data_IF_716187856147
#
_entry.id   IF_716187856147
#
_cell.length_a   1.000
_cell.length_b   1.000
_cell.length_c   1.000
_cell.angle_alpha   90.00
_cell.angle_beta   90.00
_cell.angle_gamma   90.00
#
_symmetry.space_group_name_H-M   'P 1'
#
loop_
_entity.id
_entity.type
_entity.pdbx_description
1 polymer ?
#
# COMPACT_ATOMS: atom_id res chain seq x y z
N UNK A 1 -12.47 -11.75 -20.16
CA UNK A 1 -12.67 -10.18 -19.90
C UNK A 1 -12.68 -9.31 -18.61
N UNK A 2 -12.20 -8.54 -18.21
CA UNK A 2 -11.73 -7.53 -16.97
C UNK A 2 -12.55 -6.03 -16.76
N UNK A 3 -13.50 -5.81 -15.89
CA UNK A 3 -14.39 -4.91 -15.05
C UNK A 3 -13.35 -4.30 -13.94
N UNK A 4 -13.95 -2.86 -13.58
CA UNK A 4 -13.69 -2.28 -12.89
C UNK A 4 -14.82 -2.32 -12.09
N UNK A 5 -14.95 -2.45 -10.90
CA UNK A 5 -16.62 -2.25 -10.07
C UNK A 5 -16.75 -0.84 -9.39
N UNK A 6 -17.97 -0.67 -9.25
CA UNK A 6 -17.76 0.79 -8.22
C UNK A 6 -17.96 0.28 -6.87
N UNK A 7 -17.77 -0.67 -6.07
CA UNK A 7 -17.61 -1.12 -4.81
C UNK A 7 -15.90 -1.06 -4.00
N UNK A 8 -16.58 -0.62 -3.43
CA UNK A 8 -15.05 -0.07 -2.50
C UNK A 8 -14.71 1.48 -2.45
N UNK A 9 -14.49 1.95 -1.26
CA UNK A 9 -13.74 3.60 -2.02
C UNK A 9 -12.22 3.97 -1.45
N UNK A 10 -12.03 4.62 -2.19
CA UNK A 10 -10.63 5.24 -1.25
C UNK A 10 -9.25 4.07 -1.55
N UNK A 11 -9.16 2.91 -0.30
CA UNK A 11 -8.44 2.23 0.51
C UNK A 11 -8.47 0.80 -0.70
N UNK A 12 -10.20 0.46 -0.86
CA UNK A 12 -10.61 -0.64 -1.61
C UNK A 12 -10.61 -0.47 -2.90
N UNK A 13 -10.39 -1.21 -4.04
CA UNK A 13 -10.31 -1.44 -5.24
C UNK A 13 -10.68 -2.24 -5.59
N UNK A 14 -12.10 -2.55 -6.32
CA UNK A 14 -12.28 -3.59 -6.73
C UNK A 14 -12.40 -4.11 -8.32
N UNK A 15 -12.14 -5.22 -8.90
CA UNK A 15 -12.01 -5.82 -10.32
C UNK A 15 -12.57 -7.44 -10.51
N UNK A 16 -13.43 -7.31 -11.64
CA UNK A 16 -14.29 -8.52 -11.63
C UNK A 16 -13.40 -9.15 -13.23
N UNK A 17 -12.93 -10.25 -12.68
CA UNK A 17 -12.12 -10.82 -14.19
C UNK A 17 -13.84 -12.07 -14.66
N UNK A 18 -14.18 -12.08 -15.87
CA UNK A 18 -14.84 -13.18 -16.47
C UNK A 18 -14.17 -14.55 -16.82
N UNK A 19 -14.79 -15.35 -16.18
CA UNK A 19 -14.24 -16.52 -16.07
C UNK A 19 -15.19 -17.56 -16.97
N UNK A 20 -14.89 -18.68 -17.47
CA UNK A 20 -15.91 -19.81 -18.29
C UNK A 20 -17.07 -20.23 -17.07
N UNK A 21 -18.01 -20.36 -17.53
CA UNK A 21 -19.17 -21.33 -17.22
C UNK A 21 -19.23 -20.89 -15.63
N UNK A 22 -19.77 -19.16 -16.19
CA UNK A 22 -19.85 -18.16 -14.85
C UNK A 22 -18.93 -18.66 -13.54
N UNK A 23 -17.79 -18.74 -13.69
CA UNK A 23 -16.72 -19.18 -12.69
C UNK A 23 -16.09 -17.59 -12.71
N UNK A 24 -16.72 -16.46 -11.99
CA UNK A 24 -16.28 -15.25 -11.56
C UNK A 24 -15.06 -15.42 -10.90
N UNK A 25 -14.24 -13.69 -11.46
CA UNK A 25 -13.11 -13.92 -10.17
C UNK A 25 -13.26 -12.10 -9.81
N UNK A 26 -13.56 -12.42 -8.75
CA UNK A 26 -12.94 -10.87 -7.94
C UNK A 26 -11.60 -10.57 -7.18
N UNK A 27 -10.75 -9.87 -7.97
CA UNK A 27 -9.68 -9.25 -7.34
C UNK A 27 -10.14 -7.70 -6.82
N UNK A 28 -9.74 -7.83 -5.28
CA UNK A 28 -9.86 -6.81 -4.63
C UNK A 28 -8.04 -6.05 -3.96
N UNK A 29 -7.94 -5.27 -4.22
CA UNK A 29 -6.87 -4.46 -3.32
C UNK A 29 -7.31 -3.73 -2.39
N UNK A 30 -6.57 -3.81 -1.57
CA UNK A 30 -6.82 -3.18 -0.29
C UNK A 30 -5.47 -2.26 0.33
N UNK A 31 -5.43 -0.87 0.97
CA UNK A 31 -4.68 -0.03 1.73
C UNK A 31 -5.46 0.06 3.18
N UNK A 32 -4.96 -0.53 3.93
CA UNK A 32 -5.57 -0.44 5.56
C UNK A 32 -4.73 0.18 6.16
N UNK A 33 -5.69 1.10 6.71
CA UNK A 33 -5.35 2.46 7.93
C UNK A 33 -3.77 1.60 8.85
N UNK A 34 -2.82 2.81 8.31
CA UNK A 34 -1.65 2.68 9.61
C UNK A 34 -1.32 3.00 10.88
N UNK A 35 -0.98 2.13 11.95
CA UNK A 35 -0.87 3.16 13.75
C UNK A 35 -0.60 4.64 13.43
N UNK A 36 -0.61 5.02 12.51
CA UNK A 36 0.38 6.42 12.85
C UNK A 36 -0.70 7.65 12.71
N UNK A 37 -2.16 7.27 12.09
CA UNK A 37 -3.05 7.80 11.75
C UNK A 37 -3.99 8.54 12.75
N UNK A 38 -4.37 9.84 12.74
CA UNK A 38 -5.26 10.09 14.25
C UNK A 38 -6.75 9.80 14.72
N UNK A 39 -6.85 8.63 13.61
CA UNK A 39 -8.11 8.10 14.06
C UNK A 39 -7.82 6.43 12.75
N UNK A 40 -6.82 6.19 12.99
CA UNK A 40 -6.32 4.93 12.67
C UNK A 40 -6.70 3.53 12.82
N UNK A 41 -7.52 3.62 14.25
CA UNK A 41 -8.36 2.51 14.53
C UNK A 41 -9.56 2.48 14.28
N UNK A 42 -10.66 3.63 14.27
CA UNK A 42 -12.14 3.92 13.58
C UNK A 42 -11.83 3.41 11.74
N UNK A 43 -11.11 4.28 11.51
CA UNK A 43 -10.56 4.21 9.84
C UNK A 43 -10.57 2.44 9.93
N UNK A 44 -9.65 1.76 10.28
CA UNK A 44 -9.06 0.25 10.28
C UNK A 44 -10.76 -0.34 10.34
N UNK A 45 -11.60 -0.50 11.45
CA UNK A 45 -12.47 -0.84 11.62
C UNK A 45 -13.61 -0.47 10.17
N UNK A 46 -13.82 0.27 9.86
CA UNK A 46 -14.83 0.64 8.63
C UNK A 46 -14.38 0.21 7.60
N UNK A 47 -13.06 0.48 7.57
CA UNK A 47 -12.62 -0.38 6.32
C UNK A 47 -12.49 -1.93 6.23
N UNK A 48 -12.70 -2.50 7.00
CA UNK A 48 -13.24 -4.08 7.21
C UNK A 48 -14.33 -4.25 7.20
N UNK A 49 -15.25 -3.44 7.70
CA UNK A 49 -16.91 -3.76 7.49
C UNK A 49 -16.59 -3.19 6.16
N UNK A 50 -16.63 -2.25 5.33
CA UNK A 50 -16.52 -2.32 4.30
C UNK A 50 -16.04 -3.99 3.29
N UNK A 51 -15.37 -4.29 3.85
CA UNK A 51 -14.48 -5.55 3.06
C UNK A 51 -15.37 -6.82 3.36
N UNK A 52 -16.03 -6.63 4.10
CA UNK A 52 -16.89 -7.79 4.57
C UNK A 52 -18.06 -7.55 3.74
N UNK A 53 -18.77 -6.27 3.89
CA UNK A 53 -19.59 -6.15 2.80
C UNK A 53 -19.23 -6.63 1.20
N UNK A 54 -18.38 -6.04 1.01
CA UNK A 54 -18.08 -6.71 -0.38
C UNK A 54 -18.03 -8.07 -0.55
N UNK A 55 -17.58 -8.83 0.63
CA UNK A 55 -17.30 -9.95 0.68
C UNK A 55 -18.65 -10.85 0.33
N UNK A 56 -19.73 -10.76 1.28
CA UNK A 56 -20.87 -10.74 1.72
C UNK A 56 -21.82 -11.04 0.17
N UNK A 57 -21.59 -9.83 -0.84
CA UNK A 57 -22.57 -9.43 -1.89
C UNK A 57 -21.67 -10.58 -2.83
N UNK A 58 -20.52 -11.13 -2.91
CA UNK A 58 -19.88 -11.64 -3.81
C UNK A 58 -19.77 -13.07 -4.11
N UNK A 59 -19.53 -13.38 -2.25
CA UNK A 59 -19.33 -14.63 -1.96
C UNK A 59 -19.81 -16.15 -2.61
N UNK A 60 -20.69 -15.35 -3.12
CA UNK A 60 -21.95 -17.14 -4.40
C UNK A 60 -21.83 -16.83 -5.56
N UNK A 61 -21.43 -15.94 -5.71
CA UNK A 61 -21.11 -15.70 -7.50
C UNK A 61 -19.25 -15.60 -7.65
N UNK A 62 -18.53 -15.45 -7.09
CA UNK A 62 -17.42 -14.69 -7.33
C UNK A 62 -16.31 -15.78 -6.36
N UNK A 63 -15.19 -16.44 -7.66
CA UNK A 63 -14.30 -16.30 -6.64
C UNK A 63 -13.30 -14.94 -6.02
N UNK A 64 -12.71 -15.13 -4.34
CA UNK A 64 -12.22 -13.91 -4.42
C UNK A 64 -10.87 -13.54 -3.89
N UNK A 65 -10.05 -12.94 -4.46
CA UNK A 65 -8.68 -12.57 -4.08
C UNK A 65 -8.51 -11.08 -3.34
N UNK A 66 -8.19 -10.88 -2.25
CA UNK A 66 -8.19 -9.59 -1.49
C UNK A 66 -6.18 -9.32 -1.25
N UNK A 67 -5.80 -8.48 -2.01
CA UNK A 67 -4.28 -8.26 -2.05
C UNK A 67 -3.77 -6.94 -1.47
N UNK A 68 -2.91 -6.78 -1.15
CA UNK A 68 -2.35 -5.31 -0.72
C UNK A 68 -2.00 -5.48 1.09
N UNK A 69 -1.60 -3.87 1.21
CA UNK A 69 -1.18 -4.08 2.91
C UNK A 69 -2.27 -3.56 3.84
N UNK A 70 -2.59 -4.59 4.34
CA UNK A 70 -3.47 -4.83 5.40
C UNK A 70 -3.05 -4.25 6.57
N UNK A 71 -1.47 -3.72 6.80
CA UNK A 71 -0.72 -3.07 7.93
C UNK A 71 -0.94 -3.61 9.50
N UNK A 72 -1.16 -4.99 9.23
CA UNK A 72 -1.35 -6.17 10.27
C UNK A 72 -0.54 -6.63 10.05
N UNK A 73 0.31 -7.46 11.37
CA UNK A 73 1.11 -9.10 11.15
C UNK A 73 0.30 -9.71 11.58
N UNK A 74 -0.36 -10.73 11.14
CA UNK A 74 -1.07 -11.62 11.49
C UNK A 74 -0.15 -13.27 11.80
N UNK A 75 1.01 -13.46 11.45
CA UNK A 75 1.87 -14.12 11.65
C UNK A 75 2.52 -13.77 12.91
N UNK A 76 2.43 -12.51 13.43
CA UNK A 76 3.46 -12.45 14.30
C UNK A 76 2.02 -12.72 15.94
N UNK A 77 2.70 -14.07 16.82
CA UNK A 77 1.75 -14.73 17.58
C UNK A 77 1.95 -13.93 19.25
N UNK A 78 2.96 -13.36 19.08
CA UNK A 78 2.97 -12.42 20.54
C UNK A 78 2.61 -11.32 20.27
N UNK A 79 2.10 -10.30 19.54
CA UNK A 79 1.47 -9.23 19.06
C UNK A 79 -0.23 -9.13 18.99
N UNK A 80 -0.72 -9.65 19.86
CA UNK A 80 -1.96 -9.43 20.14
C UNK A 80 -2.51 -8.10 20.29
N UNK A 81 -3.35 -7.42 19.20
CA UNK A 81 -4.06 -6.07 19.52
C UNK A 81 -5.52 -6.12 19.16
N UNK A 82 -6.12 -5.30 19.26
CA UNK A 82 -7.46 -5.04 18.97
C UNK A 82 -7.96 -5.17 17.51
N UNK A 83 -6.86 -4.51 16.51
CA UNK A 83 -6.84 -4.63 14.60
C UNK A 83 -6.72 -5.66 14.88
N UNK A 84 -5.72 -6.46 15.09
CA UNK A 84 -5.78 -7.67 14.87
C UNK A 84 -5.85 -9.06 15.07
N UNK A 85 -6.82 -8.70 16.58
CA UNK A 85 -8.17 -9.43 16.41
C UNK A 85 -9.48 -9.52 15.64
N UNK A 86 -9.62 -8.35 15.08
CA UNK A 86 -10.67 -8.10 14.23
C UNK A 86 -10.28 -8.34 13.12
N UNK A 87 -9.29 -8.23 12.32
CA UNK A 87 -8.82 -8.78 11.09
C UNK A 87 -8.92 -10.41 10.99
N UNK A 88 -8.04 -10.86 12.26
CA UNK A 88 -8.23 -12.70 12.28
C UNK A 88 -9.62 -12.84 12.17
N UNK A 89 -10.72 -11.86 13.39
CA UNK A 89 -12.22 -12.83 12.85
C UNK A 89 -12.71 -12.51 11.64
N UNK A 90 -12.26 -11.25 10.93
CA UNK A 90 -13.16 -11.25 9.52
C UNK A 90 -12.73 -12.39 8.86
N UNK A 91 -11.35 -12.90 8.55
CA UNK A 91 -10.78 -13.58 7.87
C UNK A 91 -11.51 -14.89 7.94
N UNK A 92 -11.46 -15.17 9.07
CA UNK A 92 -11.93 -16.81 9.72
C UNK A 92 -13.35 -16.33 9.41
N UNK A 93 -14.28 -15.64 9.69
CA UNK A 93 -15.70 -15.14 9.45
C UNK A 93 -16.08 -15.52 7.65
N UNK A 94 -15.17 -14.86 7.01
CA UNK A 94 -15.33 -14.83 5.16
C UNK A 94 -14.98 -15.95 5.16
N UNK A 95 -13.95 -17.31 5.68
CA UNK A 95 -13.62 -18.30 5.16
C UNK A 95 -12.47 -18.09 4.42
N UNK A 96 -11.68 -16.73 4.71
CA UNK A 96 -10.73 -16.26 3.84
C UNK A 96 -9.29 -17.17 4.30
N UNK A 97 -8.32 -17.32 3.22
CA UNK A 97 -6.83 -17.87 3.36
C UNK A 97 -6.00 -17.26 3.09
N UNK A 98 -4.97 -17.52 3.85
CA UNK A 98 -3.57 -17.07 3.31
C UNK A 98 -2.38 -17.89 4.03
N UNK A 99 -1.37 -17.55 3.04
CA UNK A 99 -0.76 -18.48 3.73
C UNK A 99 0.94 -17.70 3.97
N UNK A 100 1.53 -17.43 4.66
CA UNK A 100 2.50 -16.57 4.77
C UNK A 100 3.70 -16.95 4.50
N UNK A 101 4.66 -16.03 4.07
CA UNK A 101 5.41 -15.89 2.98
C UNK A 101 6.49 -15.32 3.24
N UNK A 102 6.91 -15.19 4.25
CA UNK A 102 8.18 -13.74 4.78
C UNK A 102 7.52 -12.65 4.82
N UNK A 103 8.48 -11.46 5.35
CA UNK A 103 8.48 -10.56 5.27
C UNK A 103 8.11 -9.45 4.44
N UNK A 104 7.37 -8.27 4.31
CA UNK A 104 7.05 -7.74 2.93
C UNK A 104 7.43 -6.55 3.69
N UNK A 105 7.67 -6.40 4.83
CA UNK A 105 8.09 -4.37 5.47
C UNK A 105 9.53 -4.40 5.78
N UNK A 106 9.76 -3.39 5.07
CA UNK A 106 11.67 -3.15 5.59
C UNK A 106 11.64 -2.25 6.34
N UNK A 107 12.76 -2.08 7.30
CA UNK A 107 12.74 -1.09 8.14
C UNK A 107 13.80 -0.29 7.38
N UNK A 108 13.86 1.51 7.16
CA UNK A 108 14.53 2.34 7.30
C UNK A 108 16.44 2.21 7.24
N UNK A 109 16.57 1.11 8.19
CA UNK A 109 18.19 0.06 8.37
C UNK A 109 18.58 -0.81 7.28
N UNK A 110 16.93 -1.36 6.27
CA UNK A 110 17.05 -2.96 5.71
C UNK A 110 16.98 -3.93 6.28
N UNK A 111 16.34 -3.64 7.42
CA UNK A 111 16.11 -5.13 8.57
C UNK A 111 14.58 -5.22 7.71
N UNK A 112 14.89 -6.81 7.24
CA UNK A 112 13.13 -7.19 7.24
C UNK A 112 12.43 -7.28 8.63
N UNK A 113 11.24 -6.64 8.66
CA UNK A 113 10.25 -6.42 10.26
C UNK A 113 9.01 -7.31 10.53
N UNK A 114 8.18 -6.91 9.16
CA UNK A 114 6.77 -7.38 9.33
C UNK A 114 6.26 -7.77 8.42
N UNK A 115 5.50 -8.80 8.52
CA UNK A 115 4.40 -9.58 7.14
C UNK A 115 3.13 -8.23 7.43
N UNK A 116 3.59 -7.70 6.29
CA UNK A 116 2.12 -6.34 6.06
C UNK A 116 1.38 -6.87 4.87
N UNK A 117 1.95 -6.91 4.01
CA UNK A 117 1.18 -7.66 2.97
C UNK A 117 0.86 -8.62 2.43
N UNK A 118 -0.48 -9.21 1.97
CA UNK A 118 -0.94 -10.42 1.88
C UNK A 118 -1.79 -10.50 0.99
N UNK A 119 -2.09 -11.67 0.58
CA UNK A 119 -3.34 -12.26 -0.50
C UNK A 119 -3.93 -13.05 0.25
N UNK A 120 -5.31 -12.44 0.66
CA UNK A 120 -6.35 -13.10 1.63
C UNK A 120 -7.16 -13.71 0.41
N UNK A 121 -7.36 -15.15 0.46
CA UNK A 121 -8.41 -15.83 -0.86
C UNK A 121 -9.33 -16.84 -0.61
N UNK A 122 -10.40 -16.45 -1.28
CA UNK A 122 -11.52 -18.01 -0.91
C UNK A 122 -11.55 -18.22 -2.71
N UNK A 123 -10.84 -19.57 -3.14
CA UNK A 123 -10.77 -19.40 -4.70
C UNK A 123 -11.22 -21.56 -4.96
N UNK A 124 -12.37 -21.95 -3.46
CA UNK A 124 -12.91 -23.00 -3.82
C UNK A 124 -11.87 -24.18 -4.44
N UNK A 125 -11.87 -24.44 -5.44
CA UNK A 125 -11.06 -25.64 -6.22
C UNK A 125 -9.91 -25.20 -6.58
N UNK A 126 -10.00 -24.11 -7.37
CA UNK A 126 -8.62 -22.90 -7.52
C UNK A 126 -7.34 -23.01 -6.73
N UNK A 127 -6.34 -24.18 -7.14
CA UNK A 127 -5.31 -23.46 -5.94
C UNK A 127 -4.25 -22.39 -6.56
N UNK A 128 -3.57 -21.72 -5.33
CA UNK A 128 -2.40 -20.92 -5.74
C UNK A 128 -1.22 -21.94 -6.30
N UNK A 129 -0.51 -21.26 -6.89
CA UNK A 129 0.40 -22.68 -7.61
C UNK A 129 1.53 -22.61 -6.90
N UNK A 130 2.27 -20.83 -6.52
CA UNK A 130 3.14 -20.32 -6.01
C UNK A 130 2.93 -18.88 -5.45
N UNK A 131 3.32 -18.51 -4.24
CA UNK A 131 3.03 -17.46 -3.85
C UNK A 131 4.56 -16.78 -3.57
N UNK A 132 4.78 -16.17 -3.79
CA UNK A 132 6.53 -15.31 -3.40
C UNK A 132 6.73 -13.49 -2.86
N UNK A 133 7.59 -13.61 -2.30
CA UNK A 133 8.17 -12.45 -1.31
C UNK A 133 9.11 -11.58 -2.74
N UNK A 134 9.09 -10.97 -3.32
CA UNK A 134 9.95 -10.61 -5.02
C UNK A 134 11.27 -9.49 -4.24
N UNK A 135 12.31 -10.04 -3.48
CA UNK A 135 13.06 -8.63 -2.62
C UNK A 135 14.03 -8.47 -4.31
N UNK A 136 14.16 -8.93 -5.18
CA UNK A 136 15.34 -9.03 -6.34
C UNK A 136 14.49 -7.61 -7.29
N UNK A 137 13.68 -6.80 -6.72
CA UNK A 137 13.38 -5.78 -7.97
C UNK A 137 14.46 -4.53 -7.74
N UNK A 138 15.09 -4.50 -9.10
CA UNK A 138 15.89 -3.64 -9.05
C UNK A 138 15.53 -2.25 -8.36
N UNK A 139 15.68 -1.18 -7.88
CA UNK A 139 15.56 0.21 -7.78
C UNK A 139 14.05 0.11 -7.39
N UNK A 140 13.49 -0.95 -6.35
CA UNK A 140 12.44 -0.60 -5.01
C UNK A 140 12.76 0.25 -3.97
N UNK A 141 11.98 1.29 -4.61
CA UNK A 141 11.60 2.57 -4.10
C UNK A 141 11.08 2.51 -2.58
N UNK A 142 9.97 1.42 -2.67
CA UNK A 142 8.69 1.47 -1.38
C UNK A 142 9.95 0.87 -0.25
N UNK A 143 9.41 1.11 1.05
CA UNK A 143 9.93 0.37 2.38
C UNK A 143 9.22 -1.69 2.51
N UNK A 144 8.18 -1.56 1.23
CA UNK A 144 7.38 -2.67 1.16
C UNK A 144 8.40 -3.51 0.47
N UNK A 145 8.25 -5.00 0.31
CA UNK A 145 8.47 -5.29 -1.17
C UNK A 145 7.28 -6.19 -1.60
N UNK A 146 7.46 -6.63 -2.94
CA UNK A 146 6.23 -7.04 -3.59
C UNK A 146 5.98 -8.73 -3.03
N UNK A 147 4.65 -8.87 -3.40
CA UNK A 147 4.34 -10.22 -3.05
C UNK A 147 3.34 -10.65 -4.58
N UNK A 148 4.41 -11.93 -5.12
CA UNK A 148 3.27 -12.26 -6.35
C UNK A 148 2.59 -13.66 -6.12
N UNK A 149 1.46 -14.10 -6.20
CA UNK A 149 0.82 -15.09 -6.31
C UNK A 149 0.22 -15.36 -7.98
N UNK A 150 0.45 -16.81 -7.80
CA UNK A 150 0.20 -17.53 -9.49
C UNK A 150 -0.81 -18.49 -9.26
N UNK A 151 -1.98 -17.95 -10.03
CA UNK A 151 -3.57 -18.71 -9.78
C UNK A 151 -3.62 -19.30 -11.47
N UNK A 152 -3.93 -20.76 -11.43
CA UNK A 152 -4.50 -21.19 -12.89
C UNK A 152 -5.92 -20.63 -13.30
N UNK A 153 -6.33 -19.73 -13.81
CA UNK A 153 -7.74 -19.31 -14.26
C UNK A 153 -8.42 -19.35 -15.24
N UNK A 154 -9.37 -19.98 -15.82
CA UNK A 154 -9.83 -19.90 -17.30
C UNK A 154 -10.81 -18.69 -17.14
N UNK A 155 -10.16 -17.57 -18.28
CA UNK A 155 -11.14 -16.85 -18.59
C UNK A 155 -12.01 -16.96 -19.54
N UNK A 156 -13.11 -16.18 -19.75
CA UNK A 156 -14.52 -16.57 -20.37
C UNK A 156 -13.48 -15.24 -22.04
N UNK A 157 -14.18 -16.22 -23.25
CA UNK A 157 -13.79 -15.71 -24.28
C UNK A 157 -14.76 -15.35 -25.48
N UNK A 158 -16.32 -15.01 -24.65
CA UNK A 158 -17.17 -14.52 -25.12
C UNK A 158 -17.27 -12.90 -25.69
N UNK A 159 -16.79 -12.92 -27.22
CA UNK A 159 -16.53 -11.93 -27.61
C UNK A 159 -17.66 -10.72 -27.62
N UNK A 160 -19.03 -11.15 -26.93
CA UNK A 160 -20.03 -10.08 -26.87
C UNK A 160 -19.85 -8.85 -25.97
N UNK A 161 -19.23 -9.24 -25.00
CA UNK A 161 -19.44 -8.27 -23.83
C UNK A 161 -18.26 -7.04 -24.61
N UNK A 162 -18.23 -6.37 -25.95
CA UNK A 162 -17.28 -5.54 -26.32
C UNK A 162 -18.12 -4.19 -26.17
N UNK A 163 -18.67 -4.16 -25.63
CA UNK A 163 -19.52 -3.02 -24.78
C UNK A 163 -20.29 -2.05 -24.04
N UNK A 164 -19.55 -2.25 -23.06
CA UNK A 164 -19.36 -1.86 -21.10
C UNK A 164 -18.65 -0.50 -21.18
N UNK A 165 -18.19 0.23 -22.19
CA UNK A 165 -17.50 1.39 -21.47
C UNK A 165 -18.75 2.19 -21.28
N UNK A 166 -19.11 2.58 -20.19
CA UNK A 166 -19.68 3.67 -19.53
C UNK A 166 -19.08 4.26 -18.94
N UNK A 167 -18.87 5.62 -19.01
CA UNK A 167 -18.34 6.57 -18.70
C UNK A 167 -18.15 6.45 -16.96
N UNK A 168 -17.19 5.85 -16.63
CA UNK A 168 -16.58 6.05 -15.54
C UNK A 168 -15.58 7.48 -14.89
N UNK A 169 -16.10 8.07 -15.61
CA UNK A 169 -16.24 9.59 -14.92
C UNK A 169 -16.18 10.17 -13.69
N UNK A 170 -15.02 10.16 -12.83
CA UNK A 170 -15.32 11.06 -11.53
C UNK A 170 -15.59 10.01 -10.11
N UNK A 171 -14.07 9.68 -9.32
CA UNK A 171 -14.08 10.84 -8.45
C UNK A 171 -12.89 10.64 -7.35
N UNK A 172 -11.69 11.12 -7.73
CA UNK A 172 -10.38 11.96 -7.19
C UNK A 172 -10.11 11.29 -5.88
N UNK A 173 -8.60 11.07 -5.85
CA UNK A 173 -7.76 10.41 -5.49
C UNK A 173 -7.30 11.85 -5.00
N UNK A 174 -7.15 12.08 -3.34
CA UNK A 174 -6.36 13.32 -3.12
C UNK A 174 -5.04 13.09 -3.23
N UNK A 175 -4.51 13.90 -3.73
CA UNK A 175 -2.68 14.27 -3.24
C UNK A 175 -3.03 15.53 -3.34
N UNK A 176 -3.19 16.00 -2.19
CA UNK A 176 -3.22 17.85 -2.54
C UNK A 176 -2.00 18.29 -2.52
N UNK A 177 -1.04 17.90 -3.33
CA UNK A 177 0.52 18.59 -3.64
C UNK A 177 1.42 18.06 -5.01
N UNK A 178 0.29 17.31 -5.58
CA UNK A 178 1.19 17.16 -7.40
C UNK A 178 0.10 17.32 -8.60
N UNK A 179 0.25 17.81 -9.74
CA UNK A 179 -0.62 18.26 -11.12
C UNK A 179 -1.09 16.46 -11.69
N UNK A 180 -2.45 16.33 -10.70
CA UNK A 180 -3.22 14.82 -10.65
C UNK A 180 -3.54 14.95 -12.45
N UNK A 181 -3.55 15.85 -12.95
CA UNK A 181 -4.14 15.78 -14.50
C UNK A 181 -3.19 15.33 -15.21
N UNK A 182 -1.99 15.63 -15.11
CA UNK A 182 -0.53 15.66 -15.68
C UNK A 182 -0.36 13.85 -15.13
N UNK A 183 -0.28 13.82 -14.10
CA UNK A 183 0.28 12.36 -13.43
C UNK A 183 -1.17 10.71 -14.68
N UNK A 184 -1.58 11.47 -14.05
CA UNK A 184 -3.09 10.48 -14.50
C UNK A 184 -3.09 10.45 -16.27
N UNK A 185 -2.51 11.44 -17.14
CA UNK A 185 -2.65 11.77 -18.44
C UNK A 185 -1.56 10.85 -18.37
N UNK A 186 0.12 10.96 -18.23
CA UNK A 186 1.45 10.25 -18.09
C UNK A 186 0.82 8.84 -18.11
N UNK A 187 0.43 8.16 -17.02
CA UNK A 187 -0.12 7.19 -16.30
C UNK A 187 -1.16 6.34 -17.22
N UNK A 188 -1.75 7.00 -18.24
CA UNK A 188 -2.92 6.47 -18.77
C UNK A 188 -1.89 6.31 -20.21
N UNK A 189 -1.32 6.94 -20.92
CA UNK A 189 -0.91 7.34 -22.18
C UNK A 189 0.53 5.96 -22.08
N UNK A 190 0.55 5.80 -21.11
CA UNK A 190 1.87 4.32 -20.80
C UNK A 190 1.20 2.94 -20.27
N UNK A 191 0.30 3.44 -20.03
CA UNK A 191 -0.63 2.14 -19.43
C UNK A 191 -1.28 0.85 -20.84
N UNK A 192 -1.66 1.78 -21.38
CA UNK A 192 -2.51 1.10 -22.83
C UNK A 192 -1.17 0.19 -23.74
N UNK A 193 -0.06 1.11 -23.13
CA UNK A 193 1.35 0.16 -24.08
C UNK A 193 1.13 -0.82 -23.35
N UNK A 194 1.15 -1.24 -21.89
CA UNK A 194 1.69 -2.12 -21.01
C UNK A 194 0.18 -3.37 -20.98
N UNK A 195 -1.10 -2.83 -21.10
CA UNK A 195 -2.02 -3.41 -21.07
C UNK A 195 -2.15 -4.59 -22.12
N UNK A 196 -1.62 -4.74 -23.16
CA UNK A 196 -1.46 -5.58 -23.96
C UNK A 196 0.34 -5.90 -24.43
N UNK A 197 0.84 -6.25 -23.32
CA UNK A 197 2.18 -7.19 -22.72
C UNK A 197 1.44 -8.49 -22.81
N UNK A 198 2.36 -9.38 -23.42
CA UNK A 198 2.16 -10.96 -23.09
C UNK A 198 2.61 -11.14 -22.00
N UNK A 199 1.55 -11.69 -20.69
CA UNK A 199 1.57 -12.20 -19.61
C UNK A 199 1.83 -13.25 -19.27
N UNK A 200 2.58 -14.71 -20.00
CA UNK A 200 2.56 -15.98 -20.14
C UNK A 200 3.73 -16.63 -19.20
N UNK A 201 4.95 -15.75 -19.13
CA UNK A 201 5.99 -16.40 -18.15
C UNK A 201 6.42 -15.47 -17.36
N UNK A 202 6.81 -16.18 -16.08
CA UNK A 202 7.64 -15.35 -15.04
C UNK A 202 8.55 -13.57 -15.38
N UNK A 203 9.74 -14.47 -16.18
CA UNK A 203 9.96 -13.23 -16.97
C UNK A 203 9.23 -12.27 -17.63
N UNK A 204 8.18 -12.70 -17.99
CA UNK A 204 7.47 -11.37 -18.68
C UNK A 204 6.59 -10.40 -17.62
N UNK A 205 6.00 -11.79 -16.84
CA UNK A 205 5.37 -10.67 -15.57
C UNK A 205 6.29 -10.20 -15.03
N UNK A 206 7.90 -10.43 -14.46
CA UNK A 206 8.71 -9.18 -13.50
C UNK A 206 8.81 -8.11 -14.64
N UNK A 207 9.19 -8.27 -15.93
CA UNK A 207 9.33 -7.31 -17.05
C UNK A 207 8.15 -6.03 -17.20
N UNK A 208 7.09 -6.74 -17.30
CA UNK A 208 5.99 -5.83 -16.73
C UNK A 208 6.04 -4.86 -15.89
N UNK A 209 5.83 -5.58 -14.42
CA UNK A 209 6.20 -5.29 -13.37
C UNK A 209 6.96 -3.97 -13.23
N UNK A 210 8.02 -4.36 -13.55
CA UNK A 210 9.57 -3.28 -13.55
C UNK A 210 9.59 -1.83 -14.67
N UNK A 211 8.83 -2.58 -15.65
CA UNK A 211 8.46 -1.26 -16.70
C UNK A 211 7.01 -0.44 -15.95
N UNK A 212 6.10 -1.18 -15.27
CA UNK A 212 5.05 -0.56 -14.54
C UNK A 212 5.61 0.53 -13.60
N UNK A 213 6.83 -0.40 -12.52
CA UNK A 213 6.75 0.54 -12.15
C UNK A 213 7.74 2.04 -12.43
N UNK A 214 8.21 1.92 -13.63
CA UNK A 214 9.77 2.53 -14.09
C UNK A 214 8.60 3.98 -14.50
N UNK A 215 7.31 3.67 -14.94
CA UNK A 215 6.44 4.43 -15.88
C UNK A 215 5.97 4.96 -14.85
N UNK A 216 5.34 4.51 -13.52
CA UNK A 216 4.94 5.46 -12.38
C UNK A 216 5.86 5.98 -11.94
N UNK A 217 6.94 5.99 -11.85
CA UNK A 217 7.94 6.70 -11.04
C UNK A 217 8.14 7.64 -11.91
N UNK A 218 8.87 7.93 -13.27
CA UNK A 218 8.92 8.90 -14.07
C UNK A 218 7.35 9.57 -13.86
N UNK A 219 6.36 9.54 -14.14
CA UNK A 219 5.33 9.99 -13.82
C UNK A 219 5.29 10.79 -12.71
N UNK A 220 5.45 10.28 -11.39
CA UNK A 220 5.28 11.23 -9.92
C UNK A 220 6.75 12.34 -10.04
N UNK A 221 7.96 12.01 -10.44
CA UNK A 221 9.34 12.48 -10.85
C UNK A 221 8.88 14.23 -11.81
N UNK A 222 8.40 13.53 -12.89
CA UNK A 222 7.77 14.84 -13.57
C UNK A 222 6.60 15.45 -13.34
N UNK A 223 5.57 15.18 -12.37
CA UNK A 223 4.60 15.54 -11.71
C UNK A 223 5.18 16.43 -10.68
N UNK A 224 5.96 16.09 -9.81
CA UNK A 224 6.94 16.83 -8.76
C UNK A 224 7.92 18.64 -9.52
N UNK A 225 8.44 18.16 -10.64
CA UNK A 225 9.26 18.80 -11.19
C UNK A 225 8.87 19.65 -11.81
N UNK A 226 7.82 20.65 -11.79
CA UNK A 226 6.78 21.63 -12.17
C UNK A 226 6.77 22.82 -11.46
N UNK A 227 7.44 22.75 -10.18
CA UNK A 227 6.81 24.21 -8.80
C UNK A 227 8.60 24.92 -9.05
N UNK A 228 8.53 25.89 -8.73
CA UNK A 228 9.82 26.20 -8.28
C UNK A 228 10.06 25.65 -7.15
N UNK A 229 11.58 25.25 -7.69
CA UNK A 229 11.92 24.64 -6.28
C UNK A 229 12.44 25.54 -4.88
N UNK A 230 11.37 25.67 -4.38
CA UNK A 230 11.83 26.04 -2.94
C UNK A 230 12.84 25.23 -2.41
N UNK A 231 14.14 25.50 -2.51
CA UNK A 231 15.27 24.65 -1.99
C UNK A 231 14.29 23.53 -0.62
N UNK A 232 14.00 22.05 -1.31
CA UNK A 232 13.41 21.44 0.00
C UNK A 232 14.64 21.03 0.46
N UNK A 233 14.93 21.41 1.85
CA UNK A 233 16.18 21.26 2.88
C UNK A 233 16.88 19.58 2.21
N UNK A 234 17.83 19.51 1.63
CA UNK A 234 18.27 17.99 0.87
C UNK A 234 17.68 17.15 1.58
N UNK A 235 16.81 16.14 1.01
CA UNK A 235 16.54 14.40 1.93
C UNK A 235 17.93 14.11 2.69
N UNK A 236 18.02 14.14 3.60
CA UNK A 236 19.50 13.62 4.19
C UNK A 236 19.41 12.59 3.22
N UNK A 237 20.47 12.00 2.47
CA UNK A 237 21.28 10.91 2.45
C UNK A 237 21.59 10.19 3.48
N UNK A 238 21.28 9.15 4.35
CA UNK A 238 21.69 8.21 4.96
C UNK A 238 22.83 9.34 6.29
N UNK A 239 22.43 8.96 7.54
CA UNK A 239 23.23 10.26 8.33
C UNK A 239 24.31 9.10 8.47
N UNK A 240 25.72 9.35 7.98
CA UNK A 240 27.37 9.27 8.39
C UNK A 240 26.86 9.45 9.72
N UNK A 241 27.53 8.23 11.05
CA UNK A 241 28.36 8.41 12.06
C UNK A 241 28.54 9.77 12.70
N UNK A 242 29.16 10.90 11.64
CA UNK A 242 29.66 12.06 11.87
C UNK A 242 28.62 12.77 12.02
N UNK A 243 27.40 12.58 11.15
CA UNK A 243 26.22 13.36 11.12
C UNK A 243 25.10 13.54 12.32
N UNK A 244 25.26 11.71 12.99
CA UNK A 244 24.91 11.41 13.95
C UNK A 244 25.30 12.46 15.45
N UNK A 245 26.59 12.13 15.33
CA UNK A 245 27.46 12.57 16.46
C UNK A 245 27.41 14.15 16.70
N UNK A 246 27.44 14.93 15.73
CA UNK A 246 26.78 16.10 15.39
C UNK A 246 25.49 16.64 16.10
N UNK A 247 24.65 15.62 15.97
CA UNK A 247 23.06 16.03 16.46
C UNK A 247 23.20 15.52 17.73
N UNK A 248 23.71 14.72 18.31
CA UNK A 248 23.52 14.17 19.77
C UNK A 248 24.28 14.92 20.41
N UNK A 249 25.24 15.69 19.58
CA UNK A 249 26.02 17.15 20.63
C UNK A 249 25.37 18.07 20.61
N UNK A 250 24.59 18.43 19.48
CA UNK A 250 23.71 19.78 19.62
C UNK A 250 22.47 19.54 19.97
N UNK A 251 21.99 18.37 20.69
CA UNK A 251 20.67 18.04 21.47
C UNK A 251 21.31 18.35 23.30
N UNK A 252 22.79 17.76 23.15
CA UNK A 252 23.40 18.36 24.47
C UNK A 252 23.39 19.48 25.06
N UNK A 253 23.85 20.08 23.49
CA UNK A 253 24.05 21.88 24.15
C UNK A 253 22.70 22.75 24.29
N UNK A 254 21.79 22.04 23.55
CA UNK A 254 20.70 22.85 23.30
C UNK A 254 19.78 22.40 25.02
N UNK A 255 19.94 21.25 25.36
CA UNK A 255 19.67 20.59 26.60
C UNK A 255 20.32 21.36 27.79
N UNK A 256 21.53 21.85 27.95
CA UNK A 256 22.16 23.14 28.55
C UNK A 256 21.93 24.12 28.82
N UNK A 257 21.74 24.76 27.50
CA UNK A 257 20.81 26.11 27.47
C UNK A 257 19.76 25.81 28.21
N UNK A 258 18.77 24.98 27.55
CA UNK A 258 17.57 25.41 28.06
C UNK A 258 17.53 24.98 29.77
N UNK A 259 18.52 24.47 30.98
CA UNK A 259 18.98 24.55 31.79
C UNK A 259 19.35 25.82 32.75
N UNK A 260 20.18 25.81 31.73
CA UNK A 260 20.37 27.74 32.19
C UNK A 260 19.91 28.53 32.40
N UNK A 261 19.10 28.91 31.03
CA UNK A 261 17.67 29.61 30.53
C UNK A 261 16.92 29.39 31.52
N UNK A 262 16.50 28.45 32.46
CA UNK A 262 15.46 27.82 33.43
C UNK A 262 16.20 28.90 34.65
N UNK A 263 17.27 28.17 35.24
CA UNK A 263 18.31 29.46 36.15
C UNK A 263 18.21 30.78 36.11
N UNK A 264 18.47 31.54 35.07
CA UNK A 264 18.44 32.53 35.41
C UNK A 264 16.86 33.19 35.27
N UNK A 265 15.86 32.74 34.85
CA UNK A 265 14.43 33.26 35.23
C UNK A 265 14.18 32.88 36.50
N UNK A 266 14.70 31.70 37.23
CA UNK A 266 14.62 31.55 38.83
C UNK A 266 15.41 32.85 39.92
N UNK A 267 16.57 33.84 39.00
CA UNK A 267 17.36 34.52 39.86
C UNK A 267 16.75 35.95 39.69
N UNK A 268 15.41 35.99 38.99
CA UNK A 268 14.14 36.82 39.57
C UNK A 268 13.05 36.82 40.21
N UNK A 269 14.24 36.92 41.36
CA UNK A 269 13.15 37.06 42.67
C UNK A 269 12.90 38.39 42.73
N UNK A 270 12.66 39.20 43.08
CA UNK A 270 12.32 40.64 43.78
C UNK A 270 13.33 40.39 45.07
N UNK A 271 14.16 41.43 45.14
CA UNK A 271 14.74 42.18 46.15
C UNK A 271 13.64 43.27 46.38
N UNK A 272 12.76 42.95 47.01
CA UNK A 272 11.87 44.24 47.93
C UNK A 272 12.91 45.41 48.40
N UNK A 273 13.20 46.09 48.19
CA UNK A 273 14.10 47.13 49.16
C UNK A 273 13.17 47.81 50.03
N UNK A 274 13.40 47.67 51.57
CA UNK A 274 12.81 48.41 52.52
C UNK A 274 13.71 49.29 52.17
#
# INVERSE_FOLDING_TARGET
>A
MIRPLDDGRKRIQCVEVLGKDNNNLLLISVYLPSTGSHNHYEEFLDTIDQLNEIVLKYQDTHYMIIGGDLNEDLGNIDRINKRKDYLEKFVKEAGLKYENEGKTFVKVNGEECSELDYFLHKLGRIKPTNKQVISSIMNNTSDHLSIKMKILYGISNDADCKNLTSDCTNRAIRWDKDDIDLYAAMTNEQSDAILNMPLDTLEQATSVLEQVHEFLNDAAVTCASNKPRYKAKPKLNVWSADIKLALDEMRKYYAQWVKQKNQRTQKIIYTNKD
#
